data_IF_013225442526
#
_entry.id   IF_013225442526
#
_cell.length_a   1.000
_cell.length_b   1.000
_cell.length_c   1.000
_cell.angle_alpha   90.00
_cell.angle_beta   90.00
_cell.angle_gamma   90.00
#
_symmetry.space_group_name_H-M   'P 1'
#
loop_
_entity.id
_entity.type
_entity.pdbx_description
1 polymer ?
#
# COMPACT_ATOMS: atom_id res chain seq x y z
N UNK A 1 15.09 -4.69 5.26
CA UNK A 1 14.29 -5.30 5.82
C UNK A 1 12.98 -5.39 6.24
N UNK A 2 12.34 -6.26 6.35
CA UNK A 2 10.45 -6.71 6.36
C UNK A 2 10.34 -7.95 7.40
N UNK A 3 9.78 -7.91 8.48
CA UNK A 3 9.06 -8.73 9.05
C UNK A 3 7.82 -9.24 8.70
N UNK A 4 7.39 -10.76 8.61
CA UNK A 4 6.35 -11.23 8.33
C UNK A 4 6.15 -12.27 9.76
N UNK A 5 5.22 -12.35 10.07
CA UNK A 5 4.59 -12.63 11.16
C UNK A 5 2.89 -13.40 10.68
N UNK A 6 2.77 -14.64 11.30
CA UNK A 6 1.85 -15.35 11.84
C UNK A 6 1.16 -15.52 13.07
N UNK A 7 0.13 -15.16 13.39
CA UNK A 7 -0.33 -15.38 15.33
C UNK A 7 -1.96 -15.65 15.25
N UNK A 8 -2.31 -16.75 15.93
CA UNK A 8 -3.41 -16.98 16.41
C UNK A 8 -4.01 -16.95 17.48
N UNK A 9 -3.11 -16.20 18.39
CA UNK A 9 -3.51 -15.94 19.63
C UNK A 9 -2.64 -14.95 20.06
N UNK A 10 -2.64 -13.75 21.22
CA UNK A 10 -1.76 -13.42 21.96
C UNK A 10 -2.18 -12.88 23.55
N UNK A 11 -1.24 -13.77 23.98
CA UNK A 11 -1.04 -13.52 25.54
C UNK A 11 -0.34 -12.31 25.94
N UNK A 12 -0.68 -11.79 27.41
CA UNK A 12 0.47 -10.71 27.54
C UNK A 12 -0.27 -9.31 26.97
N UNK A 13 -1.30 -9.73 26.01
CA UNK A 13 -2.07 -7.88 25.81
C UNK A 13 -0.89 -6.63 25.77
N UNK A 14 -1.64 -5.26 26.31
CA UNK A 14 -0.60 -4.58 25.33
C UNK A 14 0.44 -4.54 26.40
N UNK A 15 1.33 -4.80 27.00
CA UNK A 15 2.41 -4.72 27.12
C UNK A 15 3.17 -5.53 25.60
N UNK A 16 2.81 -6.93 24.71
CA UNK A 16 2.89 -7.80 23.62
C UNK A 16 3.19 -6.30 22.82
N UNK A 17 1.99 -5.78 22.46
CA UNK A 17 1.56 -4.50 21.52
C UNK A 17 2.31 -3.68 21.68
N UNK A 18 2.91 -3.08 22.60
CA UNK A 18 4.26 -2.47 22.95
C UNK A 18 5.32 -2.66 22.19
N UNK A 19 5.55 -3.82 22.76
CA UNK A 19 7.18 -4.02 22.19
C UNK A 19 6.62 -4.46 20.53
N UNK A 20 5.83 -5.21 19.81
CA UNK A 20 5.71 -5.42 18.65
C UNK A 20 5.46 -3.92 18.22
N UNK A 21 4.61 -3.13 18.41
CA UNK A 21 4.95 -1.47 17.56
C UNK A 21 6.27 -1.02 17.48
N UNK A 22 6.94 -1.28 18.72
CA UNK A 22 8.21 -0.54 18.61
C UNK A 22 9.48 -1.05 18.49
N UNK A 23 9.22 -2.86 17.56
CA UNK A 23 9.79 -3.06 16.30
C UNK A 23 9.31 -2.73 15.55
N UNK A 24 7.96 -2.40 14.55
CA UNK A 24 7.55 -1.75 14.03
C UNK A 24 7.82 -0.38 13.31
N UNK A 25 8.30 0.00 14.39
CA UNK A 25 8.41 1.31 13.94
C UNK A 25 9.98 1.87 13.57
N UNK A 26 10.77 0.22 13.60
CA UNK A 26 12.11 0.34 13.20
C UNK A 26 11.95 -0.20 11.31
N UNK A 27 11.82 -1.70 11.55
CA UNK A 27 11.32 -1.66 10.27
C UNK A 27 9.77 -2.22 9.67
N UNK A 28 9.36 -2.58 8.39
CA UNK A 28 8.23 -2.74 8.19
C UNK A 28 7.55 -3.98 9.01
N UNK A 29 6.40 -4.04 9.78
CA UNK A 29 5.89 -5.89 10.25
C UNK A 29 4.48 -6.05 9.39
N UNK A 30 4.64 -7.15 8.95
CA UNK A 30 3.41 -7.71 8.37
C UNK A 30 3.21 -8.88 8.82
N UNK A 31 1.65 -8.71 9.49
CA UNK A 31 0.99 -9.49 10.06
C UNK A 31 -0.11 -10.20 9.48
N UNK A 32 -0.19 -11.56 9.86
CA UNK A 32 -1.32 -12.35 9.31
C UNK A 32 -2.07 -13.18 10.76
N UNK A 33 -3.09 -12.45 10.68
CA UNK A 33 -3.84 -13.43 11.70
C UNK A 33 -4.83 -14.60 11.62
N UNK A 34 -4.44 -15.52 12.18
CA UNK A 34 -5.52 -17.17 12.41
C UNK A 34 -6.61 -16.79 13.33
N UNK A 35 -7.76 -17.14 13.32
CA UNK A 35 -8.98 -17.29 13.89
C UNK A 35 -9.55 -15.74 13.86
N UNK A 36 -9.51 -15.20 12.73
CA UNK A 36 -10.70 -13.70 12.51
C UNK A 36 -11.69 -13.72 12.64
N UNK A 37 -12.63 -14.72 12.07
CA UNK A 37 -13.63 -15.57 11.69
C UNK A 37 -14.32 -16.58 12.55
N UNK A 38 -15.73 -16.37 13.34
CA UNK A 38 -16.12 -17.28 13.67
C UNK A 38 -15.37 -18.78 13.65
N UNK A 39 -15.48 -19.43 12.55
CA UNK A 39 -14.80 -20.69 12.56
C UNK A 39 -13.47 -20.77 12.59
N UNK A 40 -12.38 -19.56 12.50
CA UNK A 40 -11.05 -19.98 12.48
C UNK A 40 -11.04 -19.78 13.91
N UNK A 41 -11.50 -18.93 14.83
CA UNK A 41 -11.54 -18.87 16.02
C UNK A 41 -11.94 -20.47 16.49
N UNK A 42 -12.97 -21.04 16.80
CA UNK A 42 -13.52 -22.37 16.97
C UNK A 42 -12.07 -23.26 16.61
N UNK A 43 -11.39 -23.17 15.55
CA UNK A 43 -10.28 -23.99 14.84
C UNK A 43 -8.98 -23.76 15.76
N UNK A 44 -9.03 -22.63 15.71
CA UNK A 44 -7.80 -21.83 16.70
C UNK A 44 -7.78 -22.49 18.47
N UNK A 45 -9.07 -21.87 18.77
CA UNK A 45 -9.22 -22.74 20.38
C UNK A 45 -8.90 -23.90 20.37
N UNK A 46 -9.12 -24.96 19.38
CA UNK A 46 -9.19 -26.11 18.99
C UNK A 46 -7.52 -26.87 18.97
N UNK A 47 -6.55 -26.13 18.37
CA UNK A 47 -5.38 -25.95 18.08
C UNK A 47 -4.21 -25.74 19.50
N UNK A 48 -4.79 -24.29 19.91
CA UNK A 48 -3.61 -23.65 20.71
C UNK A 48 -4.17 -24.05 22.03
N UNK A 49 -5.76 -24.12 22.81
CA UNK A 49 -6.17 -24.17 23.61
C UNK A 49 -6.18 -22.63 24.36
N UNK A 50 -6.41 -21.38 23.41
CA UNK A 50 -6.63 -20.14 23.87
C UNK A 50 -7.41 -19.49 22.93
N UNK A 51 -8.70 -18.88 23.68
CA UNK A 51 -9.62 -18.52 23.36
C UNK A 51 -8.85 -16.84 22.42
N UNK A 52 -9.61 -16.98 20.97
CA UNK A 52 -9.18 -16.15 19.80
C UNK A 52 -9.50 -14.86 20.58
N UNK A 53 -8.45 -14.08 20.37
CA UNK A 53 -8.95 -12.74 21.06
C UNK A 53 -9.48 -11.72 20.10
N UNK A 54 -10.62 -10.72 20.10
CA UNK A 54 -11.44 -10.08 19.39
C UNK A 54 -10.83 -9.47 18.66
N UNK A 55 -10.67 -10.22 16.93
CA UNK A 55 -10.34 -9.29 15.96
C UNK A 55 -10.72 -7.76 15.89
N UNK A 56 -11.40 -7.22 16.01
CA UNK A 56 -11.88 -6.26 15.77
C UNK A 56 -10.93 -4.97 16.61
N UNK A 57 -10.75 -5.77 18.14
CA UNK A 57 -9.66 -4.87 18.95
C UNK A 57 -8.28 -5.23 18.51
N UNK A 58 -8.14 -6.68 18.02
CA UNK A 58 -6.91 -6.69 17.60
C UNK A 58 -6.43 -5.96 16.06
N UNK A 59 -7.53 -5.81 15.47
CA UNK A 59 -7.17 -4.48 13.95
C UNK A 59 -6.91 -3.14 14.73
N UNK A 60 -7.53 -2.93 15.77
CA UNK A 60 -7.19 -1.55 16.29
C UNK A 60 -6.01 -1.24 16.94
N UNK A 61 -5.67 -2.55 17.64
CA UNK A 61 -4.35 -2.39 18.07
C UNK A 61 -2.72 -2.16 17.08
N UNK A 62 -3.37 -2.96 15.86
CA UNK A 62 -2.02 -3.24 14.94
C UNK A 62 -2.34 -1.72 14.39
N UNK A 63 -3.06 -1.10 13.97
CA UNK A 63 -3.16 0.58 13.21
C UNK A 63 -2.74 1.40 14.22
N UNK A 64 -2.90 1.03 15.34
CA UNK A 64 -1.92 2.27 16.45
C UNK A 64 -0.90 1.63 16.32
N UNK A 65 -0.33 0.68 16.04
CA UNK A 65 1.02 0.20 16.67
C UNK A 65 1.48 0.27 14.87
N UNK A 66 1.15 0.97 14.03
CA UNK A 66 2.01 0.86 12.58
C UNK A 66 2.08 -0.78 12.24
N UNK A 67 1.54 -1.91 12.32
CA UNK A 67 1.25 -3.04 11.72
C UNK A 67 0.94 -3.01 10.60
N UNK A 68 1.31 -3.74 9.31
CA UNK A 68 0.40 -3.73 8.26
C UNK A 68 -0.40 -5.16 8.21
N UNK A 69 -1.58 -4.99 8.49
CA UNK A 69 -2.39 -6.56 9.01
C UNK A 69 -3.13 -6.94 7.26
N UNK A 70 -2.22 -8.31 7.06
CA UNK A 70 -3.17 -8.93 5.86
C UNK A 70 -4.21 -9.72 5.96
N UNK A 71 -4.94 -10.29 5.57
CA UNK A 71 -5.99 -10.57 5.63
C UNK A 71 -5.98 -12.04 5.18
N UNK A 72 -5.47 -12.46 4.38
CA UNK A 72 -4.51 -13.63 3.85
C UNK A 72 -3.00 -13.73 3.78
N UNK A 73 -2.73 -15.04 3.36
CA UNK A 73 -1.43 -15.27 3.55
C UNK A 73 -0.32 -14.93 2.46
N UNK A 74 -1.25 -14.81 1.31
CA UNK A 74 -0.59 -14.22 0.02
C UNK A 74 -0.71 -12.81 0.01
N UNK A 75 -1.56 -12.09 0.42
CA UNK A 75 -1.78 -10.70 0.90
C UNK A 75 -0.50 -10.23 1.38
N UNK A 76 -0.20 -11.31 2.59
CA UNK A 76 1.07 -10.93 3.61
C UNK A 76 1.86 -10.66 3.22
N UNK A 77 2.41 -11.88 1.79
CA UNK A 77 3.61 -12.62 0.93
C UNK A 77 4.10 -11.03 0.43
N UNK A 78 2.45 -10.71 -0.69
CA UNK A 78 2.98 -9.54 -1.39
C UNK A 78 3.12 -7.94 -1.11
N UNK A 79 2.80 -7.72 0.21
CA UNK A 79 2.83 -6.47 1.15
C UNK A 79 4.40 -6.86 1.39
N UNK A 80 4.51 -7.96 1.96
CA UNK A 80 6.17 -8.28 2.63
C UNK A 80 7.31 -8.26 0.89
N UNK A 81 6.84 -8.27 -0.05
CA UNK A 81 7.78 -8.75 -0.74
C UNK A 81 7.68 -6.79 -1.54
N UNK A 82 6.62 -6.10 -1.58
CA UNK A 82 6.75 -4.41 -1.41
C UNK A 82 7.51 -4.08 -1.03
N UNK A 83 7.76 -4.09 0.83
CA UNK A 83 8.85 -3.34 1.44
C UNK A 83 10.07 -3.86 1.23
N UNK A 84 10.27 -4.94 1.03
CA UNK A 84 11.31 -5.82 0.63
C UNK A 84 12.04 -4.95 -0.36
N UNK A 85 11.47 -4.58 -1.43
CA UNK A 85 12.05 -4.54 -2.95
C UNK A 85 11.96 -2.79 -3.52
N UNK A 86 10.78 -2.05 -2.48
CA UNK A 86 10.29 -0.94 -2.46
C UNK A 86 11.04 0.16 -1.78
N UNK A 87 11.03 1.58 -1.97
CA UNK A 87 11.31 2.21 -0.78
C UNK A 87 10.03 2.65 -0.23
N UNK A 88 10.01 3.22 0.97
CA UNK A 88 8.63 3.65 1.89
C UNK A 88 8.61 5.18 0.85
N UNK A 89 6.97 5.12 1.24
CA UNK A 89 6.65 6.60 0.54
C UNK A 89 7.34 7.56 2.34
N UNK A 90 7.51 9.00 1.30
CA UNK A 90 7.45 10.07 2.21
C UNK A 90 6.58 10.30 2.76
N UNK A 91 5.28 10.34 2.46
CA UNK A 91 4.59 11.20 2.41
C UNK A 91 2.99 10.68 2.02
N UNK A 92 1.61 11.32 2.57
CA UNK A 92 0.51 10.45 1.38
C UNK A 92 0.27 11.03 -0.16
N UNK A 93 0.90 12.16 -0.58
CA UNK A 93 0.90 12.40 -1.46
C UNK A 93 1.30 11.86 -3.05
N UNK A 94 -0.07 10.99 -3.64
CA UNK A 94 0.07 9.78 -4.43
C UNK A 94 -0.17 10.05 -5.63
N UNK A 95 0.98 9.86 -6.84
CA UNK A 95 0.62 10.22 -8.40
C UNK A 95 0.46 8.79 -8.62
N UNK A 96 -0.30 8.35 -9.66
CA UNK A 96 -1.23 7.07 -10.46
C UNK A 96 -0.51 7.00 -11.67
N UNK A 97 0.53 6.27 -11.88
CA UNK A 97 0.91 6.29 -13.84
C UNK A 97 0.55 5.58 -14.14
N UNK A 98 -0.48 5.25 -15.46
CA UNK A 98 -1.18 4.04 -16.17
C UNK A 98 -1.29 4.03 -17.75
N UNK A 99 -0.65 3.09 -18.34
CA UNK A 99 -0.85 2.94 -20.03
C UNK A 99 -2.52 1.89 -19.98
N UNK A 100 -3.06 1.93 -18.74
CA UNK A 100 -4.11 1.77 -19.07
C UNK A 100 -5.50 2.46 -18.27
N UNK A 101 -6.37 3.46 -19.14
CA UNK A 101 -6.83 4.28 -18.03
C UNK A 101 -8.00 3.88 -17.55
N UNK A 102 -8.79 2.58 -17.50
CA UNK A 102 -9.64 1.92 -16.69
C UNK A 102 -9.03 1.88 -15.10
N UNK A 103 -7.84 1.05 -15.46
CA UNK A 103 -7.32 0.24 -13.91
C UNK A 103 -6.59 2.05 -13.66
N UNK A 104 -6.85 3.26 -14.10
CA UNK A 104 -6.03 4.07 -13.67
C UNK A 104 -7.39 5.03 -12.54
N UNK A 105 -8.72 4.85 -13.38
CA UNK A 105 -10.14 4.77 -12.68
C UNK A 105 -10.35 4.00 -11.01
N UNK A 106 -10.24 2.66 -11.52
CA UNK A 106 -10.42 1.99 -10.45
C UNK A 106 -9.23 2.31 -9.34
N UNK A 107 -7.90 3.08 -9.52
CA UNK A 107 -7.19 3.09 -8.14
C UNK A 107 -7.38 4.32 -8.25
N UNK A 108 -7.61 5.48 -8.62
CA UNK A 108 -8.04 6.22 -8.13
C UNK A 108 -9.59 6.26 -7.06
N UNK A 109 -10.31 5.38 -7.92
CA UNK A 109 -11.50 5.31 -6.47
C UNK A 109 -11.14 4.04 -5.17
N UNK A 110 -9.92 3.82 -5.30
CA UNK A 110 -9.22 3.16 -4.23
C UNK A 110 -8.84 3.95 -3.31
N UNK A 111 -7.51 4.66 -3.85
CA UNK A 111 -7.41 5.47 -2.84
C UNK A 111 -8.13 6.87 -2.11
N UNK A 112 -9.03 7.15 -3.38
CA UNK A 112 -10.37 7.92 -2.64
C UNK A 112 -11.09 7.92 -1.45
N UNK A 113 -11.05 6.41 -1.51
CA UNK A 113 -11.55 6.03 -0.10
C UNK A 113 -10.91 5.80 1.17
N UNK A 114 -9.58 5.45 1.08
CA UNK A 114 -8.64 5.85 2.06
C UNK A 114 -8.08 6.73 3.24
N UNK A 115 -8.37 7.07 4.11
CA UNK A 115 -7.83 8.31 5.09
C UNK A 115 -6.33 8.34 4.82
N UNK A 116 -5.16 7.71 4.52
CA UNK A 116 -3.98 7.87 4.40
C UNK A 116 -3.38 7.96 3.62
N UNK A 117 -4.21 7.99 2.23
CA UNK A 117 -3.70 8.38 0.63
C UNK A 117 -4.20 9.43 0.10
N UNK A 118 -3.35 10.14 -0.34
CA UNK A 118 -3.94 11.00 -1.03
C UNK A 118 -3.91 10.77 -2.61
N UNK A 119 -4.74 10.97 -3.31
CA UNK A 119 -4.72 11.18 -4.84
C UNK A 119 -4.18 12.73 -5.34
N UNK A 120 -3.21 13.15 -5.17
CA UNK A 120 -2.94 14.48 -4.88
C UNK A 120 -3.24 15.31 -6.30
N UNK A 121 -3.77 16.86 -6.54
CA UNK A 121 -3.64 17.30 -7.79
C UNK A 121 -2.31 17.54 -8.34
N UNK A 122 -2.49 17.67 -9.80
CA UNK A 122 -1.08 17.53 -10.77
C UNK A 122 -0.44 18.74 -10.84
N UNK A 123 0.86 19.05 -9.72
CA UNK A 123 1.83 20.02 -9.97
C UNK A 123 1.73 20.92 -11.38
N UNK A 124 1.52 22.01 -11.14
CA UNK A 124 1.37 22.58 -12.50
C UNK A 124 2.94 22.68 -13.76
N UNK A 125 4.00 22.54 -12.59
CA UNK A 125 5.34 22.54 -13.33
C UNK A 125 5.33 20.60 -13.81
N UNK A 126 5.20 19.75 -13.09
CA UNK A 126 4.85 18.87 -13.23
C UNK A 126 4.51 18.08 -14.81
N UNK A 127 3.04 19.07 -14.48
CA UNK A 127 2.11 18.74 -15.71
C UNK A 127 2.83 19.33 -17.25
N UNK A 128 3.22 20.38 -16.71
CA UNK A 128 4.33 20.85 -17.94
C UNK A 128 5.18 20.07 -18.56
N UNK A 129 5.88 19.43 -17.77
CA UNK A 129 6.97 18.89 -17.93
C UNK A 129 6.74 17.73 -18.98
N UNK A 130 5.54 16.70 -18.31
CA UNK A 130 4.93 15.45 -18.84
C UNK A 130 4.30 15.58 -20.18
N UNK A 131 3.33 17.13 -20.63
CA UNK A 131 2.87 18.00 -22.08
C UNK A 131 4.02 17.48 -22.47
N UNK A 132 5.55 17.86 -22.41
CA UNK A 132 6.55 17.73 -23.59
C UNK A 132 7.11 16.06 -23.84
N UNK A 133 6.09 15.46 -22.92
CA UNK A 133 7.09 14.01 -23.23
C UNK A 133 5.87 12.99 -23.51
N UNK A 134 4.53 13.39 -23.15
CA UNK A 134 3.50 12.51 -23.64
C UNK A 134 2.07 13.06 -24.49
N UNK A 135 1.75 12.49 -25.81
CA UNK A 135 0.93 13.07 -26.50
C UNK A 135 -0.39 14.02 -26.20
N UNK A 136 -0.32 14.81 -27.38
CA UNK A 136 -1.73 15.93 -26.30
C UNK A 136 -2.92 15.44 -25.44
N UNK A 137 -3.26 13.91 -26.13
CA UNK A 137 -4.34 13.21 -25.36
C UNK A 137 -4.21 12.55 -23.91
N UNK A 138 -3.10 12.78 -23.15
CA UNK A 138 -3.10 12.26 -22.16
C UNK A 138 -4.08 13.00 -21.02
N UNK A 139 -4.09 12.55 -20.16
CA UNK A 139 -5.15 13.19 -18.88
C UNK A 139 -5.20 14.20 -18.05
N UNK A 140 -3.72 15.11 -18.32
CA UNK A 140 -3.29 16.19 -18.00
C UNK A 140 -3.82 16.56 -16.52
N UNK A 141 -4.09 15.44 -16.03
CA UNK A 141 -4.69 15.03 -14.48
C UNK A 141 -3.75 13.67 -13.42
N UNK A 142 -3.97 13.53 -12.45
CA UNK A 142 -4.12 12.18 -11.80
C UNK A 142 -5.27 11.77 -11.67
N UNK A 143 -5.06 10.22 -12.36
CA UNK A 143 -3.93 9.40 -12.75
C UNK A 143 -4.04 10.14 -14.29
N UNK A 144 -1.91 10.31 -14.64
CA UNK A 144 -1.99 10.28 -15.55
C UNK A 144 -2.11 9.12 -16.39
N UNK A 145 -2.68 9.52 -17.62
CA UNK A 145 -2.81 8.45 -18.11
C UNK A 145 -2.60 8.71 -19.34
N UNK A 146 -1.63 7.45 -20.13
CA UNK A 146 -0.90 8.31 -21.34
C UNK A 146 -1.51 7.90 -22.37
N UNK A 147 -2.57 7.02 -22.55
CA UNK A 147 -3.74 7.51 -23.19
C UNK A 147 -3.16 6.42 -24.84
N UNK A 148 -2.44 5.54 -24.67
CA UNK A 148 -2.22 4.50 -25.21
C UNK A 148 -0.70 5.22 -26.70
N UNK A 149 -0.20 6.05 -26.28
CA UNK A 149 0.60 7.11 -27.08
C UNK A 149 2.12 6.92 -26.86
N UNK A 150 1.93 6.31 -25.41
CA UNK A 150 3.58 6.08 -24.78
C UNK A 150 4.74 5.32 -25.67
N UNK A 151 5.67 5.39 -25.62
CA UNK A 151 6.88 3.75 -26.38
C UNK A 151 7.47 3.83 -24.76
N UNK A 152 8.31 3.11 -25.08
CA UNK A 152 9.57 1.99 -24.22
C UNK A 152 10.24 3.02 -23.42
N UNK A 153 10.92 4.24 -24.55
CA UNK A 153 11.47 5.19 -23.94
C UNK A 153 10.58 6.31 -23.17
N UNK A 154 9.58 6.33 -23.13
CA UNK A 154 8.76 7.84 -22.59
C UNK A 154 8.23 7.06 -21.37
N UNK A 155 7.66 5.85 -20.99
CA UNK A 155 7.61 5.40 -20.01
C UNK A 155 8.54 5.70 -18.45
N UNK A 156 9.33 5.67 -18.56
CA UNK A 156 10.47 5.86 -17.49
C UNK A 156 11.36 7.19 -17.62
N UNK A 157 11.07 8.14 -18.36
CA UNK A 157 10.92 9.19 -18.64
C UNK A 157 10.13 10.15 -17.50
N UNK A 158 8.57 9.32 -18.05
CA UNK A 158 7.52 10.17 -17.03
C UNK A 158 8.01 9.49 -15.94
N UNK A 159 8.08 8.19 -15.46
CA UNK A 159 8.33 8.02 -14.37
C UNK A 159 9.28 8.74 -13.26
N UNK A 160 10.38 8.91 -13.85
CA UNK A 160 11.60 9.63 -13.46
C UNK A 160 11.21 11.43 -12.87
N UNK A 161 10.39 11.90 -14.06
CA UNK A 161 9.42 13.12 -13.79
C UNK A 161 8.72 13.28 -12.19
N UNK A 162 8.04 11.87 -12.15
CA UNK A 162 7.01 12.10 -10.99
C UNK A 162 7.83 11.45 -9.81
N UNK A 163 8.57 10.55 -9.89
CA UNK A 163 9.50 10.11 -8.74
C UNK A 163 10.74 10.91 -8.04
N UNK A 164 10.98 11.77 -9.04
CA UNK A 164 11.57 12.85 -8.52
C UNK A 164 11.07 14.11 -8.24
N UNK A 165 9.84 14.67 -8.17
CA UNK A 165 9.31 15.73 -7.82
C UNK A 165 9.00 15.66 -6.64
N UNK A 166 9.53 17.02 -5.32
CA UNK A 166 9.86 17.16 -4.53
C UNK A 166 8.22 17.06 -3.60
N UNK A 167 7.01 17.18 -4.39
CA UNK A 167 5.89 17.61 -3.41
C UNK A 167 5.18 15.82 -3.84
N UNK A 168 5.58 15.10 -4.84
CA UNK A 168 5.21 13.56 -4.70
C UNK A 168 5.98 12.61 -3.74
N UNK A 169 5.38 12.12 -3.02
CA UNK A 169 5.33 10.96 -1.67
C UNK A 169 5.61 9.56 -2.28
N UNK A 170 4.59 9.41 -2.90
CA UNK A 170 4.47 8.02 -3.72
C UNK A 170 4.46 7.72 -5.22
N UNK A 171 4.26 6.78 -5.85
CA UNK A 171 3.87 6.65 -7.51
C UNK A 171 3.74 5.38 -7.59
N UNK A 172 2.37 5.05 -8.35
CA UNK A 172 1.73 3.91 -8.09
C UNK A 172 1.70 3.95 -10.11
N UNK A 173 2.47 2.81 -10.62
CA UNK A 173 2.82 2.41 -11.75
C UNK A 173 1.81 1.12 -12.03
N UNK A 174 0.79 1.23 -13.25
CA UNK A 174 -0.32 0.71 -13.73
C UNK A 174 0.17 0.55 -15.54
N UNK A 175 1.14 -0.54 -15.57
CA UNK A 175 1.15 -1.01 -17.13
C UNK A 175 1.02 -2.37 -17.66
N UNK A 176 0.56 -2.09 -18.55
CA UNK A 176 0.47 -3.76 -19.30
C UNK A 176 1.96 -3.73 -20.18
N UNK A 177 2.64 -4.88 -19.52
CA UNK A 177 3.24 -5.10 -20.09
C UNK A 177 3.50 -5.92 -21.24
#
# INVERSE_FOLDING_TARGET
TVALAYVEGITGGRGLMGRVGAAAAREPLVLVKGGATAGGAQAAASHTGALAANDKIFDGECRAAGITRAATVTEAFEAAATFATQPLPKGPNTIVLTTAGGWGVVTADAITRDDDIVLMELPADLRAAIDEKLPPRWSRNNPVDCAGGETRDTIPEVMELIATHPDVDAMIYLGLG
#
